data_IF_508913281234
#
_entry.id   IF_508913281234
#
_cell.length_a   1.000
_cell.length_b   1.000
_cell.length_c   1.000
_cell.angle_alpha   90.00
_cell.angle_beta   90.00
_cell.angle_gamma   90.00
#
_symmetry.space_group_name_H-M   'P 1'
#
loop_
_entity.id
_entity.type
_entity.pdbx_description
1 polymer ?
#
# COMPACT_ATOMS: atom_id res chain seq x y z
N UNK A 1 -26.63 -93.05 7.69
CA UNK A 1 -27.05 -91.46 8.12
C UNK A 1 -25.57 -91.63 9.33
N UNK A 2 -24.83 -92.32 9.70
CA UNK A 2 -23.63 -91.51 10.06
C UNK A 2 -22.88 -90.83 10.14
N UNK A 3 -22.25 -90.91 8.31
CA UNK A 3 -21.50 -90.21 7.52
C UNK A 3 -21.95 -88.63 7.40
N UNK A 4 -22.93 -88.77 6.90
CA UNK A 4 -23.60 -87.31 6.76
C UNK A 4 -23.65 -86.16 8.29
N UNK A 5 -24.12 -87.08 9.53
CA UNK A 5 -24.02 -86.26 10.72
C UNK A 5 -22.39 -86.09 10.78
N UNK A 6 -21.54 -86.80 10.79
CA UNK A 6 -20.20 -86.17 10.88
C UNK A 6 -19.62 -85.39 9.89
N UNK A 7 -19.76 -85.00 8.40
CA UNK A 7 -19.40 -83.82 7.82
C UNK A 7 -19.97 -82.87 8.25
N UNK A 8 -21.51 -82.46 9.08
CA UNK A 8 -22.13 -81.47 9.43
C UNK A 8 -21.54 -81.22 10.72
N UNK A 9 -21.11 -81.82 11.65
CA UNK A 9 -20.12 -81.35 12.57
C UNK A 9 -18.57 -81.08 12.46
N UNK A 10 -18.00 -81.66 11.34
CA UNK A 10 -16.78 -81.56 11.24
C UNK A 10 -16.64 -80.00 10.46
N UNK A 11 -17.96 -79.39 9.53
CA UNK A 11 -18.02 -78.00 8.99
C UNK A 11 -18.58 -77.21 10.15
N UNK A 12 -19.09 -77.92 11.00
CA UNK A 12 -19.95 -76.81 12.36
C UNK A 12 -18.43 -76.23 12.93
N UNK A 13 -17.74 -77.41 13.23
CA UNK A 13 -16.09 -76.99 14.43
C UNK A 13 -15.57 -76.29 13.38
N UNK A 14 -15.16 -76.45 12.15
CA UNK A 14 -14.69 -75.60 11.24
C UNK A 14 -15.41 -73.83 11.43
N UNK A 15 -16.30 -73.91 11.41
CA UNK A 15 -17.20 -72.57 11.53
C UNK A 15 -16.63 -71.95 13.12
N UNK A 16 -16.93 -72.65 13.78
CA UNK A 16 -16.44 -72.41 15.04
C UNK A 16 -14.99 -71.46 15.32
N UNK A 17 -13.56 -72.40 14.67
CA UNK A 17 -12.62 -72.49 15.20
C UNK A 17 -12.54 -71.24 13.44
N UNK A 18 -13.13 -70.67 12.81
CA UNK A 18 -12.83 -69.33 11.69
C UNK A 18 -13.46 -67.90 12.92
N UNK A 19 -14.84 -68.29 13.16
CA UNK A 19 -15.44 -67.21 14.44
C UNK A 19 -14.11 -66.78 15.23
N UNK A 20 -13.68 -67.91 16.68
CA UNK A 20 -12.65 -67.73 16.75
C UNK A 20 -11.16 -67.09 16.45
N UNK A 21 -10.80 -67.58 15.19
CA UNK A 21 -9.82 -66.99 14.89
C UNK A 21 -10.45 -65.24 14.20
N UNK A 22 -11.43 -65.21 13.69
CA UNK A 22 -11.61 -63.66 13.45
C UNK A 22 -11.67 -62.94 14.69
N UNK A 23 -12.42 -63.44 15.68
CA UNK A 23 -12.58 -62.82 17.17
C UNK A 23 -11.25 -62.38 17.91
N UNK A 24 -10.04 -63.28 17.20
CA UNK A 24 -8.63 -63.15 17.68
C UNK A 24 -7.87 -61.78 17.17
N UNK A 25 -8.46 -61.72 15.79
CA UNK A 25 -7.67 -60.98 14.87
C UNK A 25 -8.19 -59.62 15.29
N UNK A 26 -10.02 -59.48 15.77
CA UNK A 26 -10.31 -57.95 15.46
C UNK A 26 -9.71 -57.88 16.89
N UNK A 27 -9.42 -58.56 18.27
CA UNK A 27 -8.59 -58.09 19.29
C UNK A 27 -7.19 -57.85 19.21
N UNK A 28 -6.99 -58.19 18.21
CA UNK A 28 -5.50 -57.82 17.94
C UNK A 28 -5.14 -56.42 16.98
N UNK A 29 -6.00 -55.92 15.73
CA UNK A 29 -6.34 -54.94 15.13
C UNK A 29 -6.44 -53.98 16.14
N UNK A 30 -7.64 -54.18 16.92
CA UNK A 30 -7.58 -53.19 18.19
C UNK A 30 -6.91 -52.81 18.86
N UNK A 31 -5.73 -53.51 19.44
CA UNK A 31 -4.50 -52.95 20.09
C UNK A 31 -3.81 -52.34 19.52
N UNK A 32 -3.73 -52.99 18.26
CA UNK A 32 -2.69 -52.08 16.89
C UNK A 32 -3.08 -50.36 16.93
N UNK A 33 -4.47 -50.38 17.01
CA UNK A 33 -5.24 -49.24 16.54
C UNK A 33 -4.95 -48.38 18.07
N UNK A 34 -5.03 -48.72 19.22
CA UNK A 34 -4.88 -48.07 20.11
C UNK A 34 -3.24 -47.76 20.51
N UNK A 35 -2.39 -48.67 20.29
CA UNK A 35 -0.70 -48.14 20.19
C UNK A 35 -0.66 -47.38 19.16
N UNK A 36 -1.08 -46.92 17.97
CA UNK A 36 -1.03 -45.87 16.94
C UNK A 36 -1.64 -44.58 17.30
N UNK A 37 -2.72 -45.04 17.92
CA UNK A 37 -3.26 -43.45 18.34
C UNK A 37 -2.62 -42.56 19.54
N UNK A 38 -1.87 -43.91 20.62
CA UNK A 38 -1.19 -42.79 21.46
C UNK A 38 0.20 -42.53 21.10
N UNK A 39 0.82 -43.20 19.66
CA UNK A 39 2.01 -42.56 18.98
C UNK A 39 1.49 -41.06 18.35
N UNK A 40 -0.01 -41.48 17.79
CA UNK A 40 -0.42 -39.92 16.90
C UNK A 40 -0.44 -39.33 18.43
N UNK A 41 -0.65 -38.92 19.75
CA UNK A 41 -0.99 -38.13 20.64
C UNK A 41 0.20 -37.65 21.18
N UNK A 42 1.26 -38.51 21.12
CA UNK A 42 2.68 -38.49 21.56
C UNK A 42 3.18 -37.23 20.13
N UNK A 43 3.28 -37.33 19.04
CA UNK A 43 3.90 -36.73 18.09
C UNK A 43 2.89 -35.39 18.13
N UNK A 44 1.60 -35.24 18.26
CA UNK A 44 0.71 -34.50 17.95
C UNK A 44 1.32 -33.20 19.09
N UNK A 45 1.58 -33.72 20.61
CA UNK A 45 1.90 -33.13 21.46
C UNK A 45 3.35 -32.55 21.12
N UNK A 46 4.34 -33.26 20.33
CA UNK A 46 5.67 -32.40 20.20
C UNK A 46 5.26 -31.47 19.38
N UNK A 47 4.84 -31.75 17.99
CA UNK A 47 4.35 -30.74 17.20
C UNK A 47 3.78 -29.37 17.30
N UNK A 48 3.06 -29.64 18.41
CA UNK A 48 2.04 -28.37 19.05
C UNK A 48 3.11 -27.27 19.79
N UNK A 49 4.08 -28.22 20.42
CA UNK A 49 4.83 -27.29 20.91
C UNK A 49 5.81 -26.36 19.73
N UNK A 50 6.63 -27.47 19.14
CA UNK A 50 7.20 -26.44 17.83
C UNK A 50 6.00 -25.52 17.61
N UNK A 51 4.97 -25.89 17.43
CA UNK A 51 4.14 -24.42 16.72
C UNK A 51 3.98 -23.64 17.43
N UNK A 52 3.94 -23.47 19.11
CA UNK A 52 3.56 -22.46 19.99
C UNK A 52 5.31 -21.48 19.67
N UNK A 53 6.40 -22.59 19.95
CA UNK A 53 7.60 -21.55 19.74
C UNK A 53 7.96 -20.85 18.58
N UNK A 54 7.03 -21.22 17.36
CA UNK A 54 7.14 -20.99 16.26
C UNK A 54 6.23 -19.19 16.36
N UNK A 55 4.93 -19.69 16.77
CA UNK A 55 4.08 -18.65 16.60
C UNK A 55 4.61 -17.33 17.72
N UNK A 56 4.81 -17.93 19.08
CA UNK A 56 5.58 -16.79 19.47
C UNK A 56 6.70 -15.67 18.65
N UNK A 57 7.64 -16.32 18.23
CA UNK A 57 8.51 -15.88 17.13
C UNK A 57 7.53 -15.08 16.32
N UNK A 58 6.37 -15.54 15.94
CA UNK A 58 6.28 -14.75 14.36
C UNK A 58 5.43 -13.95 15.45
N UNK A 59 4.96 -13.51 16.39
CA UNK A 59 4.08 -12.70 17.45
C UNK A 59 5.08 -11.33 17.80
N UNK A 60 6.21 -11.58 17.95
CA UNK A 60 6.90 -10.76 18.50
C UNK A 60 7.67 -10.12 16.96
N UNK A 61 7.85 -10.79 15.70
CA UNK A 61 7.98 -9.93 15.02
C UNK A 61 7.06 -9.18 14.22
N UNK A 62 5.65 -9.50 14.25
CA UNK A 62 4.22 -8.51 14.40
C UNK A 62 4.29 -7.45 14.77
N UNK A 63 4.57 -7.78 16.10
CA UNK A 63 4.64 -6.53 16.94
C UNK A 63 5.37 -5.83 16.64
N UNK A 64 7.07 -5.93 16.38
CA UNK A 64 7.84 -5.38 15.85
C UNK A 64 8.09 -4.41 14.88
N UNK A 65 7.06 -5.03 13.34
CA UNK A 65 6.73 -4.39 12.64
C UNK A 65 5.59 -3.25 12.57
N UNK A 66 4.58 -3.35 13.60
CA UNK A 66 3.90 -2.49 13.75
C UNK A 66 4.17 -1.56 14.29
N UNK A 67 5.18 -1.43 15.02
CA UNK A 67 5.53 -0.47 16.13
C UNK A 67 6.35 0.42 15.00
N UNK A 68 7.15 -0.41 14.25
CA UNK A 68 7.85 0.90 12.82
C UNK A 68 7.27 1.34 11.81
N UNK A 69 5.67 0.71 11.48
CA UNK A 69 4.54 1.81 10.72
C UNK A 69 4.43 2.35 11.66
N UNK A 70 4.13 2.18 13.62
CA UNK A 70 3.36 3.46 13.93
C UNK A 70 4.30 4.28 13.49
N UNK A 71 5.80 4.39 14.09
CA UNK A 71 6.78 5.20 14.30
C UNK A 71 6.56 6.24 12.58
N UNK A 72 7.06 5.22 11.39
CA UNK A 72 6.92 6.23 10.83
C UNK A 72 5.41 6.71 10.05
N UNK A 73 4.81 6.19 10.51
CA UNK A 73 3.12 7.38 10.07
C UNK A 73 3.37 7.98 11.16
N UNK A 74 3.90 8.30 12.43
CA UNK A 74 3.86 9.41 13.66
C UNK A 74 4.86 10.47 12.57
N UNK A 75 5.94 9.69 12.08
CA UNK A 75 7.00 10.99 11.68
C UNK A 75 6.47 11.68 10.05
N UNK A 76 5.91 10.90 9.40
CA UNK A 76 5.40 11.44 7.94
C UNK A 76 3.95 12.31 7.86
N UNK A 77 3.29 12.11 9.36
CA UNK A 77 2.63 13.17 10.00
C UNK A 77 2.74 14.16 10.37
N UNK A 78 4.09 14.32 11.27
CA UNK A 78 4.67 15.14 11.85
C UNK A 78 5.57 16.19 10.72
N UNK A 79 6.20 15.75 9.72
CA UNK A 79 6.61 16.25 8.11
C UNK A 79 5.05 17.28 7.82
N UNK A 80 4.11 16.31 6.91
CA UNK A 80 2.99 17.01 7.00
C UNK A 80 2.47 18.28 7.47
N UNK A 81 2.07 17.72 8.48
CA UNK A 81 2.02 19.15 9.65
C UNK A 81 2.63 20.50 9.14
N UNK A 82 4.05 20.32 9.65
CA UNK A 82 5.02 21.47 9.27
C UNK A 82 4.67 22.12 7.82
N UNK A 83 4.62 21.18 6.68
CA UNK A 83 4.45 21.64 5.31
C UNK A 83 3.06 22.08 5.59
N UNK A 84 2.04 21.81 6.11
CA UNK A 84 0.60 22.89 5.52
C UNK A 84 1.16 23.79 6.95
N UNK A 85 1.49 24.11 7.84
CA UNK A 85 1.80 25.03 8.26
C UNK A 85 2.58 26.00 7.84
N UNK A 86 3.76 25.92 7.17
CA UNK A 86 4.91 26.72 6.10
C UNK A 86 3.38 27.56 5.16
N UNK A 87 2.39 26.50 4.43
CA UNK A 87 1.62 27.03 3.02
C UNK A 87 0.71 28.29 4.03
N UNK A 88 0.25 27.84 5.30
CA UNK A 88 -0.64 29.16 6.09
C UNK A 88 0.03 29.84 6.57
N UNK A 89 1.08 29.89 6.44
CA UNK A 89 2.10 31.16 7.34
C UNK A 89 2.09 31.67 6.09
N UNK A 90 2.43 31.25 4.48
CA UNK A 90 2.55 31.62 3.41
C UNK A 90 1.27 32.43 3.84
N UNK A 91 0.13 31.84 3.42
CA UNK A 91 -0.93 32.30 3.11
C UNK A 91 -1.64 33.93 3.80
N UNK A 92 -1.49 33.50 4.90
CA UNK A 92 -1.27 34.78 6.15
C UNK A 92 -0.80 35.61 5.63
N UNK A 93 0.81 35.76 5.06
CA UNK A 93 1.60 37.20 4.75
C UNK A 93 0.47 37.26 3.63
N UNK A 94 0.68 37.13 2.63
CA UNK A 94 -0.19 37.09 1.30
C UNK A 94 -1.27 37.57 1.68
N UNK A 95 -2.25 37.42 2.65
CA UNK A 95 -3.35 37.99 3.26
C UNK A 95 -3.72 39.33 2.93
N UNK A 96 -2.61 40.06 3.64
CA UNK A 96 -2.44 40.87 3.91
C UNK A 96 -2.66 41.94 2.57
N UNK A 97 -1.84 41.35 1.33
CA UNK A 97 -2.22 41.91 -0.13
C UNK A 97 -2.88 41.89 -0.68
N UNK A 98 -3.97 41.21 -0.46
CA UNK A 98 -5.68 40.86 -0.88
C UNK A 98 -6.31 42.48 -1.27
N UNK A 99 -6.76 42.32 -2.23
CA UNK A 99 -7.90 43.25 -2.02
C UNK A 99 -9.32 43.41 -1.37
N UNK A 100 -9.70 43.86 -0.70
CA UNK A 100 -10.63 44.14 0.21
C UNK A 100 -11.55 45.07 -0.07
N UNK A 101 -13.13 45.20 0.21
CA UNK A 101 -13.73 46.35 -0.25
C UNK A 101 -13.13 47.48 0.07
N UNK A 102 -13.02 47.70 1.24
CA UNK A 102 -12.21 48.90 1.94
C UNK A 102 -10.80 48.99 1.12
N UNK A 103 -10.28 48.75 0.27
CA UNK A 103 -9.08 49.29 -0.38
C UNK A 103 -9.50 48.93 -1.88
N UNK A 104 -10.30 48.80 -2.32
CA UNK A 104 -10.96 48.38 -3.92
C UNK A 104 -10.19 49.73 -4.78
N UNK A 105 -10.59 50.63 -4.63
CA UNK A 105 -10.49 52.20 -5.08
C UNK A 105 -9.36 52.53 -5.46
N UNK A 106 -8.29 52.15 -4.37
CA UNK A 106 -6.72 52.59 -3.99
C UNK A 106 -6.14 51.72 -4.84
N UNK A 107 -6.37 50.06 -5.09
CA UNK A 107 -5.79 49.04 -5.51
C UNK A 107 -6.05 49.67 -7.35
N UNK A 108 -7.72 49.72 -7.52
CA UNK A 108 -7.70 50.04 -9.09
C UNK A 108 -6.76 51.49 -9.27
N UNK A 109 -6.60 52.10 -8.83
CA UNK A 109 -5.83 53.50 -9.59
C UNK A 109 -4.55 53.30 -9.47
N UNK A 110 -4.08 52.40 -8.64
CA UNK A 110 -2.23 51.87 -8.63
C UNK A 110 -2.53 50.49 -9.82
N UNK A 111 -3.44 49.97 -10.10
CA UNK A 111 -3.04 48.91 -11.20
C UNK A 111 -3.24 49.81 -12.33
N UNK A 112 -3.85 51.00 -12.53
CA UNK A 112 -4.25 51.90 -13.95
C UNK A 112 -2.51 52.30 -14.40
N UNK A 113 -2.04 52.73 -12.78
CA UNK A 113 -0.70 53.60 -13.02
C UNK A 113 0.41 52.81 -13.00
N UNK A 114 0.72 51.71 -12.88
CA UNK A 114 1.32 50.59 -12.83
C UNK A 114 1.40 49.36 -13.57
N UNK A 115 1.09 49.33 -14.80
CA UNK A 115 0.60 47.96 -15.95
C UNK A 115 2.06 47.22 -15.71
N UNK A 116 1.83 46.30 -14.87
CA UNK A 116 2.74 45.12 -15.45
C UNK A 116 2.52 44.04 -16.69
N UNK A 117 3.42 44.18 -17.21
CA UNK A 117 3.99 42.67 -18.57
C UNK A 117 4.62 41.48 -17.88
N UNK A 118 3.62 40.85 -17.96
CA UNK A 118 4.14 39.27 -18.30
C UNK A 118 4.99 38.37 -19.58
N UNK A 119 4.45 39.27 -20.43
CA UNK A 119 4.93 39.16 -21.55
C UNK A 119 6.58 38.38 -21.96
N UNK A 120 7.04 37.72 -21.82
CA UNK A 120 8.22 36.95 -22.16
C UNK A 120 8.61 36.09 -23.42
N UNK A 121 10.09 36.21 -23.63
CA UNK A 121 10.27 35.16 -25.07
C UNK A 121 11.21 34.23 -24.51
N UNK A 122 10.97 33.01 -24.75
CA UNK A 122 11.80 31.45 -24.69
C UNK A 122 12.53 31.17 -25.89
N UNK A 123 14.00 30.95 -25.58
CA UNK A 123 14.69 30.62 -26.64
C UNK A 123 14.39 28.96 -27.01
N UNK A 124 14.85 28.25 -28.24
CA UNK A 124 14.87 26.87 -28.54
C UNK A 124 15.98 26.13 -27.23
N UNK A 125 17.13 27.08 -26.57
CA UNK A 125 17.44 26.12 -25.75
C UNK A 125 16.68 26.27 -23.95
N UNK A 126 15.51 27.21 -23.94
CA UNK A 126 14.90 27.15 -22.99
C UNK A 126 15.28 28.51 -22.02
N UNK A 127 16.26 29.25 -22.82
CA UNK A 127 16.82 30.52 -22.13
C UNK A 127 15.43 31.76 -22.51
N UNK A 128 15.36 32.58 -21.19
CA UNK A 128 14.32 33.72 -21.25
C UNK A 128 15.17 34.62 -22.07
N UNK A 129 14.78 35.11 -23.28
CA UNK A 129 15.48 36.20 -24.12
C UNK A 129 15.11 38.00 -24.45
N UNK A 130 13.77 38.10 -23.35
CA UNK A 130 13.07 39.34 -23.61
C UNK A 130 12.50 39.41 -21.87
N UNK A 131 12.90 40.57 -21.75
CA UNK A 131 11.69 41.44 -20.53
C UNK A 131 10.68 42.18 -21.12
N UNK A 132 9.81 42.16 -21.31
CA UNK A 132 8.64 42.98 -22.64
C UNK A 132 8.55 44.61 -21.67
N UNK A 133 9.00 45.45 -21.90
CA UNK A 133 8.36 46.60 -21.39
C UNK A 133 7.13 46.90 -21.86
N UNK A 134 6.36 46.86 -21.13
CA UNK A 134 4.94 47.02 -21.36
C UNK A 134 4.07 47.76 -22.56
N UNK A 135 3.57 46.99 -23.15
CA UNK A 135 2.91 47.25 -24.49
C UNK A 135 2.61 48.87 -24.25
N UNK A 136 1.98 49.35 -23.70
CA UNK A 136 1.43 50.79 -23.63
C UNK A 136 2.68 52.01 -23.93
N UNK A 137 3.47 51.73 -23.15
CA UNK A 137 4.73 52.98 -23.66
C UNK A 137 5.06 53.33 -25.00
N UNK A 138 4.53 52.23 -26.15
CA UNK A 138 4.38 52.52 -27.83
C UNK A 138 3.70 52.92 -28.21
N UNK A 139 2.34 53.56 -27.43
CA UNK A 139 1.46 54.40 -27.57
C UNK A 139 1.22 55.48 -27.16
N UNK A 140 2.36 56.25 -26.44
CA UNK A 140 2.49 57.68 -26.20
C UNK A 140 2.38 58.50 -27.85
N UNK A 141 3.19 57.41 -28.52
CA UNK A 141 3.64 58.40 -30.07
C UNK A 141 3.41 58.08 -30.82
N UNK A 142 2.20 57.77 -30.78
CA UNK A 142 1.08 57.23 -32.52
C UNK A 142 1.44 55.95 -33.04
N UNK A 143 0.85 55.04 -33.81
CA UNK A 143 1.35 53.56 -34.35
C UNK A 143 2.42 53.78 -34.90
N UNK A 144 3.11 52.29 -34.05
CA UNK A 144 4.29 51.88 -33.85
C UNK A 144 4.97 51.70 -35.40
N UNK A 145 6.04 52.30 -35.97
CA UNK A 145 7.00 51.71 -37.02
C UNK A 145 6.97 50.47 -37.44
N UNK A 146 6.55 50.00 -38.80
CA UNK A 146 6.52 48.73 -38.82
C UNK A 146 7.61 48.41 -38.41
N UNK A 147 8.07 46.74 -37.87
CA UNK A 147 9.07 46.46 -37.55
C UNK A 147 9.88 46.09 -38.77
N UNK A 148 11.16 45.99 -39.06
CA UNK A 148 12.03 45.83 -40.11
C UNK A 148 12.37 44.47 -40.20
N UNK A 149 11.88 43.19 -40.31
CA UNK A 149 11.42 41.75 -40.51
C UNK A 149 13.75 41.72 -40.89
N UNK A 150 14.60 41.41 -40.12
CA UNK A 150 15.89 41.26 -40.50
C UNK A 150 15.64 39.92 -41.05
N UNK A 151 16.19 40.09 -42.51
CA UNK A 151 16.18 39.27 -43.55
C UNK A 151 17.32 37.80 -43.45
N UNK A 152 16.31 36.74 -43.29
CA UNK A 152 17.02 35.50 -43.15
C UNK A 152 18.37 35.35 -44.12
N UNK A 153 19.61 35.10 -42.99
CA UNK A 153 20.53 34.48 -43.93
C UNK A 153 20.34 33.65 -44.31
N UNK A 154 20.12 33.42 -46.19
CA UNK A 154 20.39 31.91 -46.69
C UNK A 154 21.62 31.04 -46.44
N UNK A 155 21.45 29.54 -45.83
CA UNK A 155 22.23 28.42 -45.43
C UNK A 155 23.42 28.30 -46.37
#
# INVERSE_FOLDING_TARGET
MKAIRNFWRDEHLKDLELADKHSALSQEEEREHERLLEENEKENQRVAVLRMERNKQEEAKRVEELLQREAEAKAKLLQFKERIEEIVRLEKKRSSTYVTLENLDQAIEFAIENPVSYSYAIDQQGKEIWEGTPHYELYKEGPAHAYAIPRRKRF
#
